data_IF_495683939180
#
_entry.id   IF_495683939180
#
_cell.length_a   1.000
_cell.length_b   1.000
_cell.length_c   1.000
_cell.angle_alpha   90.00
_cell.angle_beta   90.00
_cell.angle_gamma   90.00
#
_symmetry.space_group_name_H-M   'P 1'
#
loop_
_entity.id
_entity.type
_entity.pdbx_description
1 polymer ?
#
# COMPACT_ATOMS: atom_id res chain seq x y z
N UNK A 1 9.09 -30.87 17.47
CA UNK A 1 7.70 -30.76 18.74
C UNK A 1 6.31 -29.69 18.16
N UNK A 2 5.90 -29.48 17.23
CA UNK A 2 4.91 -28.46 17.60
C UNK A 2 3.66 -28.90 18.20
N UNK A 3 3.05 -27.81 18.55
CA UNK A 3 2.19 -27.96 20.04
C UNK A 3 1.09 -28.18 19.31
N UNK A 4 -0.01 -29.34 19.68
CA UNK A 4 -0.94 -29.33 19.02
C UNK A 4 -2.89 -28.49 19.71
N UNK A 5 -2.57 -27.37 19.27
CA UNK A 5 -3.50 -26.71 19.51
C UNK A 5 -5.21 -26.92 18.86
N UNK A 6 -6.31 -27.10 19.58
CA UNK A 6 -7.84 -27.81 19.14
C UNK A 6 -8.13 -26.26 17.94
N UNK A 7 -8.26 -26.45 16.97
CA UNK A 7 -8.34 -25.15 15.91
C UNK A 7 -10.31 -25.57 16.25
N UNK A 8 -10.73 -24.96 17.03
CA UNK A 8 -12.53 -24.44 17.21
C UNK A 8 -12.50 -23.17 16.64
N UNK A 9 -12.15 -22.95 15.28
CA UNK A 9 -12.69 -22.20 14.09
C UNK A 9 -13.76 -22.58 13.63
N UNK A 10 -14.93 -22.27 14.29
CA UNK A 10 -16.58 -22.20 13.53
C UNK A 10 -16.48 -21.29 12.64
N UNK A 11 -16.41 -21.03 11.66
CA UNK A 11 -17.27 -20.35 10.12
C UNK A 11 -18.15 -19.85 11.03
N UNK A 12 -18.29 -18.69 10.62
CA UNK A 12 -19.48 -17.84 10.96
C UNK A 12 -20.49 -18.22 9.71
N UNK A 13 -21.78 -18.59 9.85
CA UNK A 13 -22.86 -18.85 9.21
C UNK A 13 -23.73 -17.60 8.95
N UNK A 14 -22.92 -17.10 7.31
CA UNK A 14 -23.26 -15.73 6.83
C UNK A 14 -23.43 -16.51 5.08
N UNK A 15 -24.87 -16.27 5.15
CA UNK A 15 -25.01 -16.65 3.70
C UNK A 15 -24.44 -15.49 2.42
N UNK A 16 -23.66 -14.67 2.68
CA UNK A 16 -22.73 -14.14 2.02
C UNK A 16 -22.03 -14.86 1.19
N UNK A 17 -21.31 -16.32 2.07
CA UNK A 17 -20.54 -16.65 1.42
C UNK A 17 -20.70 -18.06 0.52
N UNK A 18 -22.30 -18.09 0.40
CA UNK A 18 -23.03 -18.98 -0.21
C UNK A 18 -23.47 -18.56 -1.62
N UNK A 19 -23.33 -17.11 -1.77
CA UNK A 19 -23.80 -16.74 -2.85
C UNK A 19 -22.84 -16.04 -3.68
N UNK A 20 -21.09 -16.74 -3.81
CA UNK A 20 -20.03 -15.77 -4.63
C UNK A 20 -20.64 -15.56 -5.84
N UNK A 21 -21.07 -16.60 -6.63
CA UNK A 21 -21.73 -16.48 -7.95
C UNK A 21 -22.51 -15.13 -8.29
N UNK A 22 -23.17 -14.51 -7.14
CA UNK A 22 -24.02 -13.36 -7.56
C UNK A 22 -23.26 -11.87 -7.09
N UNK A 23 -22.36 -12.04 -6.21
CA UNK A 23 -21.81 -10.73 -5.55
C UNK A 23 -20.26 -10.83 -6.00
N UNK A 24 -19.83 -12.05 -6.56
CA UNK A 24 -18.18 -11.98 -7.14
C UNK A 24 -18.26 -11.37 -8.20
N UNK A 25 -18.72 -11.55 -9.15
CA UNK A 25 -18.36 -11.07 -11.01
C UNK A 25 -18.66 -10.09 -10.90
N UNK A 26 -20.12 -9.34 -10.80
CA UNK A 26 -20.04 -8.04 -10.73
C UNK A 26 -19.62 -6.53 -10.38
N UNK A 27 -18.72 -6.82 -9.50
CA UNK A 27 -17.93 -5.89 -8.40
C UNK A 27 -16.70 -5.95 -9.33
N UNK A 28 -16.37 -6.97 -9.64
CA UNK A 28 -14.93 -6.69 -10.79
C UNK A 28 -14.92 -7.05 -12.05
N UNK A 29 -15.81 -7.19 -12.58
CA UNK A 29 -16.22 -7.67 -13.89
C UNK A 29 -15.43 -5.98 -14.75
N UNK A 30 -15.88 -4.72 -14.33
CA UNK A 30 -15.29 -3.83 -15.04
C UNK A 30 -13.72 -3.38 -14.89
N UNK A 31 -13.59 -3.68 -13.90
CA UNK A 31 -11.67 -3.97 -13.19
C UNK A 31 -11.31 -5.07 -14.53
N UNK A 32 -11.98 -5.73 -14.09
CA UNK A 32 -11.13 -7.55 -15.07
C UNK A 32 -10.86 -6.70 -16.29
N UNK A 33 -11.77 -6.25 -16.90
CA UNK A 33 -11.86 -5.90 -18.25
C UNK A 33 -11.01 -4.43 -18.52
N UNK A 34 -10.79 -3.97 -17.77
CA UNK A 34 -9.74 -2.68 -17.63
C UNK A 34 -7.85 -3.42 -17.64
N UNK A 35 -7.97 -4.19 -17.03
CA UNK A 35 -6.77 -4.93 -17.00
C UNK A 35 -6.78 -5.72 -18.38
N UNK A 36 -7.76 -6.38 -18.82
CA UNK A 36 -7.39 -7.05 -20.14
C UNK A 36 -6.85 -5.74 -21.22
N UNK A 37 -8.07 -5.02 -20.74
CA UNK A 37 -7.61 -3.88 -22.10
C UNK A 37 -6.54 -3.30 -22.25
N UNK A 38 -5.96 -2.96 -21.22
CA UNK A 38 -4.48 -2.30 -20.87
C UNK A 38 -3.14 -3.41 -21.27
N UNK A 39 -3.70 -4.89 -20.89
CA UNK A 39 -2.91 -5.69 -21.42
C UNK A 39 -2.86 -6.20 -22.83
N UNK A 40 -3.84 -6.33 -23.44
CA UNK A 40 -3.92 -6.40 -25.01
C UNK A 40 -3.31 -4.71 -25.83
N UNK A 41 -3.39 -3.90 -25.01
CA UNK A 41 -2.48 -2.53 -25.63
C UNK A 41 -1.08 -2.62 -25.23
N UNK A 42 -0.94 -3.27 -24.41
CA UNK A 42 0.74 -3.70 -24.14
C UNK A 42 1.53 -4.26 -24.93
N UNK A 43 0.57 -4.99 -25.29
CA UNK A 43 1.06 -6.17 -26.31
C UNK A 43 1.35 -5.87 -27.48
N UNK A 44 0.09 -5.04 -28.05
CA UNK A 44 -0.11 -4.45 -29.70
C UNK A 44 1.76 -3.44 -29.32
N UNK A 45 1.99 -2.77 -28.32
CA UNK A 45 2.88 -2.02 -28.43
C UNK A 45 4.18 -2.74 -28.37
N UNK A 46 4.70 -4.11 -27.96
CA UNK A 46 5.42 -4.77 -27.85
C UNK A 46 6.08 -5.17 -29.40
N UNK A 47 6.10 -4.51 -30.33
CA UNK A 47 6.70 -4.76 -31.45
C UNK A 47 8.25 -5.20 -31.09
N UNK A 48 7.82 -6.33 -31.05
CA UNK A 48 9.28 -7.45 -31.25
C UNK A 48 10.00 -6.85 -32.33
N UNK A 49 11.30 -6.22 -32.63
CA UNK A 49 12.01 -5.86 -33.51
C UNK A 49 12.52 -6.96 -34.27
N UNK A 50 12.51 -7.52 -35.38
CA UNK A 50 12.82 -8.77 -35.73
C UNK A 50 14.03 -8.78 -36.15
N UNK A 51 14.76 -7.20 -36.52
CA UNK A 51 15.92 -6.84 -37.15
C UNK A 51 17.24 -6.73 -35.88
N UNK A 52 16.84 -7.06 -34.60
CA UNK A 52 17.96 -7.05 -33.60
C UNK A 52 18.41 -8.51 -33.61
N UNK A 53 19.74 -8.75 -34.21
CA UNK A 53 20.72 -9.61 -33.60
C UNK A 53 20.97 -10.40 -32.64
N UNK A 54 20.59 -9.24 -31.63
CA UNK A 54 21.45 -9.75 -30.35
C UNK A 54 20.26 -10.31 -28.83
N UNK A 55 18.61 -10.40 -30.05
CA UNK A 55 17.76 -11.06 -29.41
C UNK A 55 17.78 -12.30 -30.11
N UNK A 56 18.46 -13.37 -30.28
CA UNK A 56 18.52 -14.85 -30.14
C UNK A 56 17.82 -15.41 -29.23
N UNK A 57 16.22 -15.27 -28.88
CA UNK A 57 15.50 -16.42 -28.16
C UNK A 57 16.13 -17.75 -28.18
N UNK A 58 17.37 -18.17 -27.50
CA UNK A 58 17.58 -19.43 -27.62
C UNK A 58 16.64 -20.02 -26.71
N UNK A 59 15.91 -20.68 -27.58
CA UNK A 59 14.22 -21.76 -26.74
C UNK A 59 15.05 -22.77 -26.45
N UNK A 60 14.50 -23.59 -25.23
CA UNK A 60 14.68 -24.75 -24.61
C UNK A 60 15.17 -25.97 -25.44
N UNK A 61 15.13 -25.92 -26.09
CA UNK A 61 15.32 -26.91 -27.39
C UNK A 61 16.19 -27.37 -28.47
N UNK A 62 17.44 -25.60 -28.20
CA UNK A 62 18.84 -26.59 -28.70
C UNK A 62 19.24 -27.11 -30.16
N UNK A 63 18.11 -26.54 -31.16
CA UNK A 63 18.27 -26.05 -32.62
C UNK A 63 18.66 -24.98 -32.86
N UNK A 64 19.65 -24.80 -33.49
CA UNK A 64 20.84 -23.58 -34.16
C UNK A 64 20.62 -24.21 -35.73
N UNK A 65 19.72 -23.52 -36.17
CA UNK A 65 19.81 -22.96 -37.80
C UNK A 65 20.39 -22.47 -38.63
N UNK A 66 21.97 -23.24 -38.58
CA UNK A 66 23.07 -22.24 -39.42
C UNK A 66 22.52 -21.30 -40.55
N UNK A 67 22.69 -20.28 -40.85
CA UNK A 67 22.78 -19.55 -42.29
C UNK A 67 24.78 -19.13 -42.42
N UNK A 68 24.64 -19.61 -43.51
CA UNK A 68 26.29 -19.70 -44.02
C UNK A 68 26.61 -18.16 -44.20
N UNK A 69 28.45 -17.93 -44.51
CA UNK A 69 28.79 -16.70 -44.25
C UNK A 69 29.33 -16.21 -46.05
N UNK A 70 29.32 -14.95 -45.84
CA UNK A 70 29.87 -14.54 -46.96
C UNK A 70 31.40 -13.24 -46.16
N UNK A 71 32.29 -12.73 -47.02
CA UNK A 71 33.44 -11.65 -46.44
C UNK A 71 33.65 -10.60 -47.03
N UNK A 72 34.26 -9.93 -46.15
CA UNK A 72 34.24 -8.47 -46.34
C UNK A 72 35.68 -7.55 -45.67
N UNK A 73 36.79 -7.79 -46.05
CA UNK A 73 37.59 -7.46 -45.53
C UNK A 73 37.41 -5.42 -45.50
N UNK A 74 37.78 -5.09 -43.84
CA UNK A 74 38.99 -4.04 -44.50
C UNK A 74 40.22 -3.60 -43.05
N UNK A 75 41.37 -3.35 -43.61
CA UNK A 75 42.43 -3.21 -42.91
C UNK A 75 42.45 -1.66 -42.95
N UNK A 76 42.76 -1.66 -41.25
CA UNK A 76 43.57 -0.05 -40.95
C UNK A 76 44.19 -0.43 -39.82
N UNK A 77 45.38 0.78 -39.86
CA UNK A 77 46.81 0.36 -39.17
C UNK A 77 46.52 0.79 -37.19
N UNK A 78 46.94 0.23 -36.36
CA UNK A 78 46.81 0.36 -34.69
C UNK A 78 47.69 1.94 -34.20
N UNK A 79 47.12 2.62 -33.89
CA UNK A 79 47.62 3.93 -33.07
C UNK A 79 47.53 3.69 -31.79
N UNK A 80 48.60 3.16 -31.40
CA UNK A 80 48.41 2.54 -29.51
C UNK A 80 47.95 4.36 -28.65
N UNK A 81 47.50 4.18 -27.81
CA UNK A 81 47.28 5.20 -26.82
C UNK A 81 47.89 4.48 -25.54
N UNK A 82 48.59 5.39 -24.98
CA UNK A 82 49.28 4.98 -23.54
C UNK A 82 48.64 4.52 -22.59
N UNK A 83 47.83 3.47 -22.45
CA UNK A 83 47.13 3.39 -21.20
C UNK A 83 47.44 3.17 -20.07
N UNK A 84 47.31 4.05 -19.05
CA UNK A 84 47.89 3.90 -17.70
C UNK A 84 47.51 2.21 -17.32
N UNK A 85 48.70 2.64 -16.22
CA UNK A 85 49.06 1.04 -15.41
C UNK A 85 48.18 0.18 -15.13
N UNK A 86 47.38 -0.77 -14.99
CA UNK A 86 46.22 -1.69 -14.16
C UNK A 86 46.89 -1.18 -12.51
N UNK A 87 47.82 -0.75 -12.20
CA UNK A 87 47.74 -0.88 -10.67
C UNK A 87 47.43 0.55 -10.44
N UNK A 88 47.21 1.51 -11.10
CA UNK A 88 46.88 2.95 -11.05
C UNK A 88 45.37 3.21 -10.64
N UNK A 89 44.60 1.91 -11.79
CA UNK A 89 43.00 1.91 -11.50
C UNK A 89 42.51 1.37 -10.30
N UNK A 90 43.39 0.12 -9.33
CA UNK A 90 43.37 -0.51 -8.49
C UNK A 90 43.20 0.66 -7.45
N UNK A 91 44.57 0.94 -7.24
CA UNK A 91 44.75 2.17 -5.83
C UNK A 91 43.35 3.12 -5.89
N UNK A 92 43.20 3.60 -7.18
CA UNK A 92 42.08 4.37 -7.45
C UNK A 92 40.69 4.13 -6.69
N UNK A 93 40.49 2.83 -7.19
CA UNK A 93 39.39 2.08 -6.53
C UNK A 93 38.96 1.80 -5.13
N UNK A 94 40.47 1.77 -4.48
CA UNK A 94 40.60 0.84 -3.10
C UNK A 94 40.25 1.85 -2.02
N UNK A 95 41.45 3.04 -2.27
CA UNK A 95 41.16 4.36 -1.51
C UNK A 95 40.15 5.70 -2.09
N UNK A 96 38.42 5.52 -2.65
CA UNK A 96 37.60 6.21 -2.51
C UNK A 96 37.41 5.90 -0.98
N UNK A 97 37.44 7.04 -0.02
CA UNK A 97 36.33 6.78 1.16
C UNK A 97 34.81 6.93 0.61
N UNK A 98 34.30 6.68 0.98
CA UNK A 98 32.64 6.63 0.56
C UNK A 98 32.38 7.77 1.57
N UNK A 99 32.89 8.67 1.74
CA UNK A 99 32.27 9.45 2.15
C UNK A 99 30.78 9.63 1.87
N UNK A 100 29.60 9.21 2.24
CA UNK A 100 28.19 9.92 2.39
C UNK A 100 28.19 10.97 1.81
N UNK A 101 27.58 11.57 0.75
CA UNK A 101 27.59 13.02 0.05
C UNK A 101 26.66 13.53 1.41
N UNK A 102 27.60 14.83 1.81
CA UNK A 102 27.15 15.55 3.40
C UNK A 102 25.79 15.71 3.33
N UNK A 103 25.20 15.69 2.46
CA UNK A 103 23.65 15.82 2.41
C UNK A 103 22.71 14.82 2.53
N UNK A 104 23.13 13.79 2.01
CA UNK A 104 22.70 12.31 2.10
C UNK A 104 23.03 11.65 4.45
N UNK A 105 24.18 12.24 4.37
CA UNK A 105 24.04 12.03 6.12
C UNK A 105 23.22 13.34 6.94
N UNK A 106 23.48 14.27 6.43
CA UNK A 106 22.40 15.04 6.96
C UNK A 106 20.83 14.83 7.10
N UNK A 107 20.20 13.93 5.50
CA UNK A 107 19.29 14.06 5.59
C UNK A 107 18.67 12.18 6.68
N UNK A 108 20.08 11.81 7.09
CA UNK A 108 19.51 10.59 7.84
C UNK A 108 19.64 11.18 8.70
N UNK A 109 20.24 11.92 9.34
CA UNK A 109 20.26 12.49 10.90
C UNK A 109 19.05 13.07 11.14
N UNK A 110 18.77 14.04 10.46
CA UNK A 110 17.56 14.45 9.84
C UNK A 110 16.13 13.51 10.18
N UNK A 111 15.91 13.04 9.46
CA UNK A 111 14.72 11.54 9.57
C UNK A 111 15.26 11.11 10.57
N UNK A 112 16.68 10.66 11.54
CA UNK A 112 16.17 9.99 12.66
C UNK A 112 15.86 10.52 13.88
N UNK A 113 15.91 12.16 14.02
CA UNK A 113 15.38 13.01 14.82
C UNK A 113 14.17 13.42 14.49
N UNK A 114 13.46 13.31 13.80
CA UNK A 114 12.08 13.26 13.69
C UNK A 114 11.22 12.35 14.22
N UNK A 115 11.40 11.31 13.49
CA UNK A 115 11.52 9.96 14.28
C UNK A 115 11.19 10.21 16.02
N UNK A 116 12.23 10.23 16.90
CA UNK A 116 12.43 11.07 18.17
C UNK A 116 11.35 11.84 18.56
N UNK A 117 11.44 12.89 18.03
CA UNK A 117 10.63 14.02 18.31
C UNK A 117 8.77 13.15 18.04
N UNK A 118 8.69 12.16 17.31
CA UNK A 118 7.48 11.71 16.87
C UNK A 118 6.91 10.35 18.39
N UNK A 119 8.13 9.82 18.27
CA UNK A 119 7.89 9.26 20.15
C UNK A 119 7.97 9.47 20.76
N UNK A 120 8.46 10.84 21.32
CA UNK A 120 8.33 11.63 22.30
C UNK A 120 6.92 11.96 22.38
N UNK A 121 6.57 13.10 21.05
CA UNK A 121 5.21 13.44 21.24
C UNK A 121 3.83 12.02 21.36
N UNK A 122 3.95 11.09 21.00
CA UNK A 122 3.49 10.13 21.04
C UNK A 122 3.52 9.20 22.39
N UNK A 123 4.31 9.17 23.37
CA UNK A 123 4.90 8.88 24.78
C UNK A 123 4.16 10.26 25.64
N UNK A 124 4.67 11.44 25.30
CA UNK A 124 3.41 12.39 26.22
C UNK A 124 2.11 12.38 26.01
N UNK A 125 1.47 12.24 24.71
CA UNK A 125 0.08 11.92 24.72
C UNK A 125 -0.44 10.52 25.35
N UNK A 126 0.15 9.46 25.26
CA UNK A 126 0.04 8.46 25.95
C UNK A 126 0.00 8.75 27.76
N UNK A 127 1.06 9.07 28.03
CA UNK A 127 0.98 9.69 29.69
C UNK A 127 -0.23 10.80 29.78
N UNK A 128 -0.81 11.65 28.99
CA UNK A 128 -2.09 12.64 28.96
C UNK A 128 -3.05 11.98 28.98
N UNK A 129 -3.54 10.93 28.34
CA UNK A 129 -4.61 9.74 28.11
C UNK A 129 -4.71 9.08 29.73
N UNK A 130 -3.43 8.56 30.37
CA UNK A 130 -3.55 7.82 30.90
C UNK A 130 -3.94 8.51 32.96
N UNK A 131 -3.39 9.91 32.27
CA UNK A 131 -3.69 10.95 33.26
C UNK A 131 -5.17 10.73 33.70
N UNK A 132 -6.04 10.97 32.38
CA UNK A 132 -7.72 11.34 31.99
C UNK A 132 -8.09 10.10 32.13
N UNK A 133 -7.69 8.62 32.31
CA UNK A 133 -8.45 7.12 32.19
C UNK A 133 -8.54 7.20 33.90
N UNK A 134 -7.63 7.30 34.59
CA UNK A 134 -7.09 7.05 35.87
C UNK A 134 -8.08 7.65 36.87
N UNK A 135 -8.97 8.40 36.36
CA UNK A 135 -10.08 9.65 37.76
C UNK A 135 -11.27 8.94 37.13
N UNK A 136 -11.69 8.56 36.77
CA UNK A 136 -12.96 8.32 36.37
C UNK A 136 -13.00 6.44 36.21
N UNK A 137 -13.61 6.41 37.38
CA UNK A 137 -14.02 4.87 37.59
C UNK A 137 -15.26 4.54 37.56
N UNK A 138 -15.36 3.50 36.84
CA UNK A 138 -16.32 2.37 36.97
C UNK A 138 -17.92 2.54 36.30
N UNK A 139 -18.36 2.07 35.57
CA UNK A 139 -19.86 1.75 35.38
C UNK A 139 -20.62 2.46 34.24
N UNK A 140 -20.24 2.10 32.82
CA UNK A 140 -21.68 1.84 31.76
C UNK A 140 -20.81 2.04 30.13
N UNK A 141 -20.81 0.16 30.08
CA UNK A 141 -20.95 -0.05 28.08
C UNK A 141 -22.15 -0.15 28.07
N UNK A 142 -23.01 0.85 27.24
CA UNK A 142 -24.14 0.63 26.54
C UNK A 142 -24.03 -0.89 25.20
N UNK A 143 -24.71 -1.85 25.78
CA UNK A 143 -24.90 -2.87 24.76
C UNK A 143 -25.24 -2.44 23.09
N UNK A 144 -24.66 -2.08 22.67
CA UNK A 144 -24.69 -1.89 20.86
C UNK A 144 -26.74 -2.48 20.61
N UNK A 145 -26.99 -1.38 20.63
CA UNK A 145 -28.22 -1.24 20.07
C UNK A 145 -28.23 -1.62 18.42
N UNK A 146 -27.73 -2.78 17.68
CA UNK A 146 -28.56 -3.62 15.96
C UNK A 146 -29.93 -2.09 16.16
N UNK A 147 -30.07 -1.02 15.21
CA UNK A 147 -30.13 -0.31 14.87
C UNK A 147 -31.11 -0.90 13.32
N UNK A 148 -30.91 -2.36 13.18
CA UNK A 148 -31.91 -2.36 11.75
C UNK A 148 -32.82 -4.21 11.78
N UNK A 149 -34.27 -3.43 12.85
CA UNK A 149 -34.94 -4.98 12.23
C UNK A 149 -36.46 -4.07 13.30
N UNK A 150 -36.75 -3.58 13.05
CA UNK A 150 -38.74 -3.02 13.32
C UNK A 150 -39.31 -1.71 12.99
N UNK A 151 -38.97 -1.62 11.73
CA UNK A 151 -40.12 -0.88 10.94
C UNK A 151 -41.31 -1.58 10.65
N UNK A 152 -41.96 -2.21 11.91
CA UNK A 152 -43.42 -2.62 11.82
C UNK A 152 -44.33 -1.81 11.99
N UNK A 153 -44.68 -0.42 11.16
CA UNK A 153 -45.58 0.09 11.52
C UNK A 153 -46.66 0.25 11.99
N UNK A 154 -47.52 1.49 13.29
CA UNK A 154 -48.73 1.18 13.83
C UNK A 154 -49.55 1.08 13.13
N UNK A 155 -50.14 -0.43 13.04
CA UNK A 155 -51.61 0.10 12.30
C UNK A 155 -52.39 1.11 13.01
N UNK A 156 -53.51 1.54 12.59
CA UNK A 156 -54.35 2.72 12.65
C UNK A 156 -55.76 2.05 12.95
N UNK A 157 -55.44 1.92 14.88
CA UNK A 157 -56.65 1.54 15.42
C UNK A 157 -57.78 2.09 14.91
N UNK A 158 -59.04 1.58 14.53
CA UNK A 158 -60.15 1.96 14.54
C UNK A 158 -60.63 2.41 15.85
N UNK A 159 -60.83 3.62 15.70
CA UNK A 159 -61.74 4.05 16.74
C UNK A 159 -63.15 3.98 16.78
N UNK A 160 -63.37 3.25 17.34
CA UNK A 160 -65.20 2.85 17.54
C UNK A 160 -65.81 3.81 17.96
N UNK A 161 -66.19 5.07 16.99
CA UNK A 161 -67.34 5.81 17.56
C UNK A 161 -68.47 4.85 18.20
N UNK A 162 -68.36 4.85 19.33
CA UNK A 162 -69.20 4.74 20.14
C UNK A 162 -70.48 6.04 20.13
N UNK A 163 -71.68 5.81 19.18
CA UNK A 163 -72.76 6.66 19.17
C UNK A 163 -73.34 6.54 21.20
N UNK A 164 -73.38 8.02 21.41
CA UNK A 164 -73.54 7.99 23.17
C UNK A 164 -75.16 7.71 23.12
N UNK A 165 -75.44 6.87 23.74
CA UNK A 165 -77.17 5.95 23.61
C UNK A 165 -77.69 7.43 24.51
N UNK A 166 -78.78 8.01 23.75
CA UNK A 166 -80.10 9.42 24.72
C UNK A 166 -80.37 8.80 25.87
N UNK A 167 -79.85 9.28 27.59
CA UNK A 167 -80.68 8.87 28.21
C UNK A 167 -81.89 9.56 28.50
N UNK A 168 -83.42 9.03 28.05
CA UNK A 168 -84.99 9.85 28.10
C UNK A 168 -84.86 10.29 29.78
N UNK A 169 -85.05 11.67 29.44
CA UNK A 169 -85.47 12.72 29.69
C UNK A 169 -86.12 12.78 31.04
N UNK A 170 -85.62 12.89 32.59
CA UNK A 170 -86.12 13.59 33.50
C UNK A 170 -86.32 14.61 33.81
N UNK A 171 -87.47 15.65 33.84
CA UNK A 171 -86.74 17.23 34.02
C UNK A 171 -86.68 16.96 35.84
N UNK A 172 -85.56 17.65 36.04
CA UNK A 172 -85.58 17.80 37.17
C UNK A 172 -84.39 18.84 36.75
N UNK A 173 -85.32 20.37 36.93
CA UNK A 173 -85.09 21.84 36.21
C UNK A 173 -84.21 22.23 37.66
N UNK A 174 -82.45 22.21 37.29
CA UNK A 174 -81.69 22.95 36.92
C UNK A 174 -80.75 22.64 36.10
N UNK A 175 -81.34 23.78 34.99
CA UNK A 175 -80.41 23.35 33.62
C UNK A 175 -78.90 24.06 33.96
N UNK A 176 -77.72 23.95 33.32
CA UNK A 176 -76.42 24.11 33.53
C UNK A 176 -76.16 25.69 33.47
N UNK A 177 -75.96 26.54 34.55
CA UNK A 177 -76.16 27.58 34.11
C UNK A 177 -75.38 28.59 33.22
N UNK A 178 -75.85 29.30 32.99
CA UNK A 178 -74.80 29.96 31.61
C UNK A 178 -73.82 30.53 32.26
N UNK A 179 -72.79 30.29 33.64
CA UNK A 179 -72.02 30.24 34.43
C UNK A 179 -71.21 29.22 34.07
N UNK A 180 -71.79 28.20 34.04
CA UNK A 180 -70.97 26.48 34.27
C UNK A 180 -70.33 26.02 32.75
N UNK A 181 -71.05 26.67 31.37
CA UNK A 181 -70.78 26.98 30.10
C UNK A 181 -69.47 27.71 29.71
N UNK A 182 -69.45 28.67 30.10
CA UNK A 182 -68.49 29.73 30.83
C UNK A 182 -66.97 29.23 30.89
N UNK A 183 -67.19 28.94 32.40
CA UNK A 183 -66.26 27.97 33.11
C UNK A 183 -65.77 26.58 31.90
N UNK A 184 -66.50 25.58 31.34
CA UNK A 184 -66.27 25.23 30.68
C UNK A 184 -65.28 25.47 29.16
N UNK A 185 -65.95 26.84 28.81
CA UNK A 185 -65.18 27.18 27.43
C UNK A 185 -63.94 27.53 28.12
N UNK A 186 -63.68 28.39 29.24
CA UNK A 186 -62.69 28.89 29.46
C UNK A 186 -61.51 27.76 29.93
N UNK A 187 -62.10 26.64 30.63
CA UNK A 187 -61.49 25.17 30.87
C UNK A 187 -60.49 24.53 29.84
N UNK A 188 -61.31 24.75 28.83
CA UNK A 188 -60.78 24.22 27.45
C UNK A 188 -59.66 25.07 26.57
N UNK A 189 -59.83 26.63 26.72
CA UNK A 189 -59.20 27.19 25.98
C UNK A 189 -57.81 27.43 26.88
N UNK A 190 -58.05 27.27 28.46
CA UNK A 190 -56.41 26.92 29.28
C UNK A 190 -55.90 25.76 28.85
N UNK A 191 -56.61 24.36 28.30
CA UNK A 191 -55.77 23.71 28.32
C UNK A 191 -55.37 23.57 26.58
N UNK A 192 -55.78 24.24 25.89
CA UNK A 192 -55.58 24.52 24.33
C UNK A 192 -54.45 25.50 24.07
N UNK A 193 -54.16 26.20 25.13
CA UNK A 193 -52.65 27.29 25.72
C UNK A 193 -51.78 26.40 26.19
N UNK A 194 -52.03 25.69 26.74
CA UNK A 194 -51.01 24.77 27.39
C UNK A 194 -50.58 23.89 26.42
N UNK A 195 -51.60 23.41 26.06
CA UNK A 195 -50.79 22.06 24.50
C UNK A 195 -50.37 23.17 23.31
N UNK A 196 -50.45 24.32 23.04
CA UNK A 196 -49.85 24.75 22.06
C UNK A 196 -48.30 25.16 22.59
N UNK A 197 -48.63 25.73 23.90
CA UNK A 197 -47.39 26.15 24.35
C UNK A 197 -46.54 25.01 25.08
N UNK A 198 -47.15 24.05 25.47
CA UNK A 198 -46.06 22.41 25.31
C UNK A 198 -45.67 21.94 23.73
N UNK A 199 -46.39 21.91 22.82
CA UNK A 199 -45.93 21.93 21.07
C UNK A 199 -45.18 22.63 21.17
N UNK A 200 -44.92 23.99 21.15
CA UNK A 200 -43.91 25.66 20.45
C UNK A 200 -43.00 24.72 21.19
N UNK A 201 -43.25 24.62 22.90
CA UNK A 201 -41.41 23.82 23.85
C UNK A 201 -40.94 22.65 22.89
N UNK A 202 -41.99 21.75 22.87
CA UNK A 202 -41.13 20.46 22.06
C UNK A 202 -40.95 20.59 20.91
N UNK A 203 -41.70 21.39 20.03
CA UNK A 203 -41.06 21.88 18.81
C UNK A 203 -39.46 22.52 18.73
N UNK A 204 -39.08 23.55 19.50
CA UNK A 204 -38.32 24.69 20.02
C UNK A 204 -36.95 23.16 20.41
N UNK A 205 -36.98 22.29 20.75
CA UNK A 205 -36.37 21.27 21.42
C UNK A 205 -35.71 20.92 20.03
N UNK A 206 -36.45 20.07 19.57
CA UNK A 206 -36.54 19.44 18.35
C UNK A 206 -35.65 19.95 17.53
N UNK A 207 -35.70 21.50 17.46
CA UNK A 207 -35.21 22.21 16.34
C UNK A 207 -33.40 22.63 17.02
N UNK A 208 -33.25 22.82 18.03
CA UNK A 208 -32.51 22.69 18.72
C UNK A 208 -31.57 21.50 18.53
N UNK A 209 -32.11 20.00 18.96
CA UNK A 209 -31.31 19.14 18.86
C UNK A 209 -30.44 18.65 17.30
N UNK A 210 -31.99 19.04 16.40
CA UNK A 210 -31.45 19.32 14.86
C UNK A 210 -30.18 20.15 15.00
N UNK A 211 -30.23 21.27 15.18
CA UNK A 211 -29.07 21.76 14.96
C UNK A 211 -27.99 21.43 15.39
N UNK A 212 -28.04 21.00 16.60
CA UNK A 212 -26.70 20.29 17.48
C UNK A 212 -26.03 19.11 16.85
N UNK A 213 -27.18 17.85 16.03
CA UNK A 213 -26.53 17.14 15.22
C UNK A 213 -26.32 17.58 13.93
N UNK A 214 -26.75 18.57 13.25
CA UNK A 214 -26.29 18.64 11.92
C UNK A 214 -24.89 19.14 12.36
N UNK A 215 -24.56 20.28 13.15
CA UNK A 215 -23.51 20.94 13.66
C UNK A 215 -21.99 19.80 14.03
N UNK A 216 -22.41 18.94 14.50
CA UNK A 216 -21.77 17.39 14.67
C UNK A 216 -21.67 16.92 13.61
N UNK A 217 -22.00 16.33 13.06
CA UNK A 217 -21.71 15.57 11.98
C UNK A 217 -21.57 16.79 10.65
N UNK A 218 -21.67 17.96 10.77
CA UNK A 218 -20.82 18.53 9.69
C UNK A 218 -19.39 18.95 10.26
N UNK A 219 -18.64 18.71 11.14
CA UNK A 219 -17.62 18.57 12.05
C UNK A 219 -17.01 17.71 12.30
N UNK A 220 -17.24 16.27 11.98
CA UNK A 220 -17.12 14.89 12.27
C UNK A 220 -16.59 14.88 10.04
N UNK A 221 -17.34 15.24 9.43
CA UNK A 221 -17.08 15.54 8.25
C UNK A 221 -16.03 15.80 7.46
N UNK A 222 -15.84 16.98 8.37
CA UNK A 222 -14.56 17.91 8.06
C UNK A 222 -13.21 17.52 8.62
N UNK A 223 -13.54 16.51 9.39
CA UNK A 223 -12.29 16.11 10.46
C UNK A 223 -11.98 14.80 9.08
N UNK A 224 -13.00 14.20 9.16
CA UNK A 224 -12.99 12.70 7.75
C UNK A 224 -12.12 13.31 6.71
N UNK A 225 -12.40 14.59 5.87
CA UNK A 225 -12.04 15.03 5.06
C UNK A 225 -10.47 15.24 4.90
N UNK A 226 -10.26 15.62 5.69
CA UNK A 226 -8.70 16.33 6.03
C UNK A 226 -7.76 14.90 6.56
N UNK A 227 -8.34 13.56 7.34
CA UNK A 227 -8.02 12.43 7.39
C UNK A 227 -7.58 11.87 6.35
N UNK A 228 -8.94 11.94 5.30
CA UNK A 228 -8.56 11.11 3.97
C UNK A 228 -7.18 12.09 3.47
N UNK A 229 -7.59 13.28 3.15
CA UNK A 229 -6.58 14.30 2.59
C UNK A 229 -5.08 13.33 2.69
N UNK A 230 -4.90 13.93 4.29
CA UNK A 230 -3.47 13.68 5.22
C UNK A 230 -3.27 12.21 4.70
N UNK A 231 -3.89 11.22 4.25
CA UNK A 231 -3.49 9.94 4.35
C UNK A 231 -3.42 9.38 2.76
N UNK A 232 -4.15 10.43 2.16
CA UNK A 232 -3.45 10.38 0.39
C UNK A 232 -2.38 10.81 0.47
N UNK A 233 -1.85 11.90 0.94
CA UNK A 233 -0.71 12.44 0.63
C UNK A 233 0.56 11.72 1.13
N UNK A 234 0.31 11.07 2.54
CA UNK A 234 1.21 10.02 2.75
C UNK A 234 1.28 8.73 1.87
N UNK A 235 0.09 8.43 1.28
CA UNK A 235 0.18 7.14 0.28
C UNK A 235 1.42 7.52 -0.96
N UNK A 236 0.85 9.01 -1.75
CA UNK A 236 1.47 9.33 -2.67
C UNK A 236 2.93 9.17 -2.27
N UNK A 237 3.23 10.10 -1.68
CA UNK A 237 4.75 10.49 -0.86
C UNK A 237 5.52 9.36 -0.62
N UNK A 238 4.86 8.05 0.02
CA UNK A 238 5.74 6.73 0.00
C UNK A 238 5.49 6.04 -1.39
N UNK A 239 4.65 6.46 -2.46
CA UNK A 239 4.46 5.80 -3.60
C UNK A 239 5.50 5.96 -4.32
N UNK A 240 6.22 7.54 -4.10
CA UNK A 240 7.21 8.40 -5.03
C UNK A 240 8.75 7.68 -4.45
N UNK A 241 8.61 7.55 -3.24
CA UNK A 241 9.70 7.10 -2.26
C UNK A 241 10.08 5.54 -3.10
N UNK A 242 9.11 4.78 -2.98
CA UNK A 242 9.07 3.15 -3.44
C UNK A 242 9.48 3.28 -5.16
N UNK A 243 9.33 3.98 -5.71
CA UNK A 243 9.89 4.43 -7.54
C UNK A 243 11.38 4.55 -7.00
N UNK A 244 11.44 5.79 -6.47
CA UNK A 244 13.14 5.89 -5.98
C UNK A 244 14.12 4.89 -5.93
N UNK A 245 13.62 4.06 -4.69
CA UNK A 245 14.49 2.69 -4.68
C UNK A 245 14.44 1.85 -5.16
N UNK A 246 13.17 1.76 -5.95
CA UNK A 246 13.49 0.71 -7.46
C UNK A 246 14.22 1.11 -8.45
N UNK A 247 14.50 2.54 -8.78
CA UNK A 247 15.27 2.85 -9.55
C UNK A 247 16.93 2.30 -9.56
N UNK A 248 17.00 3.30 -7.88
CA UNK A 248 18.29 3.07 -7.64
C UNK A 248 18.75 1.03 -7.47
N UNK A 249 17.98 0.45 -7.32
CA UNK A 249 18.08 -1.02 -7.35
C UNK A 249 18.42 -1.83 -8.38
N UNK A 250 17.96 -0.94 -9.93
CA UNK A 250 18.14 -1.34 -11.31
C UNK A 250 19.47 -0.63 -11.76
N UNK A 251 20.05 0.76 -11.26
CA UNK A 251 21.27 1.03 -11.55
C UNK A 251 22.30 -0.20 -10.38
N UNK A 252 21.92 -0.49 -9.41
CA UNK A 252 22.62 -0.98 -8.78
C UNK A 252 22.93 -2.46 -9.06
N UNK A 253 21.85 -3.13 -9.68
CA UNK A 253 21.99 -4.12 -10.70
C UNK A 253 22.52 -4.24 -11.73
N UNK A 254 22.59 -3.21 -12.65
CA UNK A 254 23.37 -2.88 -13.65
C UNK A 254 24.80 -2.57 -13.42
N UNK A 255 25.51 -2.23 -12.37
CA UNK A 255 26.50 -1.91 -11.95
C UNK A 255 27.05 -3.14 -11.35
N UNK A 256 26.46 -3.72 -10.69
CA UNK A 256 26.99 -5.45 -10.69
C UNK A 256 27.06 -6.16 -11.46
N UNK A 257 26.19 -6.91 -12.46
CA UNK A 257 26.18 -6.95 -13.77
C UNK A 257 27.73 -6.87 -14.49
N UNK A 258 27.63 -5.46 -15.06
CA UNK A 258 28.83 -4.88 -15.77
C UNK A 258 30.17 -4.91 -14.37
N UNK A 259 30.20 -5.11 -13.26
CA UNK A 259 31.32 -5.38 -12.75
C UNK A 259 31.91 -7.39 -12.71
N UNK A 260 30.55 -7.82 -12.73
CA UNK A 260 30.72 -9.23 -12.84
C UNK A 260 31.23 -9.65 -14.14
N UNK A 261 31.42 -8.76 -15.76
CA UNK A 261 31.90 -8.78 -16.61
C UNK A 261 33.34 -8.73 -16.74
N UNK A 262 33.59 -7.74 -16.01
CA UNK A 262 34.62 -7.08 -15.90
C UNK A 262 35.75 -8.16 -14.93
N UNK A 263 34.96 -8.77 -14.26
CA UNK A 263 36.10 -9.83 -13.22
C UNK A 263 36.14 -10.63 -14.32
N UNK A 264 35.57 -11.46 -15.10
CA UNK A 264 34.82 -12.48 -15.95
C UNK A 264 36.17 -12.11 -17.51
N UNK A 265 36.38 -11.12 -17.43
CA UNK A 265 37.02 -10.82 -18.78
C UNK A 265 38.72 -10.29 -18.14
N UNK A 266 38.96 -10.38 -17.04
CA UNK A 266 40.01 -10.22 -16.41
C UNK A 266 40.60 -11.78 -15.91
N UNK A 267 39.69 -12.22 -15.46
CA UNK A 267 39.74 -13.88 -15.44
C UNK A 267 40.59 -14.66 -16.38
N UNK A 268 39.71 -14.28 -17.73
CA UNK A 268 40.00 -15.02 -19.29
C UNK A 268 41.60 -14.35 -19.46
N UNK A 269 42.03 -12.87 -19.09
CA UNK A 269 43.35 -12.38 -19.23
C UNK A 269 44.56 -13.32 -18.78
N UNK A 270 44.40 -13.71 -17.29
CA UNK A 270 44.64 -14.28 -16.55
C UNK A 270 45.26 -15.56 -16.80
N UNK A 271 44.21 -16.35 -17.62
CA UNK A 271 44.75 -17.62 -17.79
C UNK A 271 45.56 -17.58 -19.29
N UNK A 272 44.97 -16.85 -19.95
CA UNK A 272 45.93 -16.34 -21.19
C UNK A 272 47.25 -16.26 -21.03
N UNK A 273 47.55 -15.48 -19.74
CA UNK A 273 48.82 -15.05 -19.11
C UNK A 273 49.37 -16.28 -18.90
N UNK A 274 48.81 -16.94 -17.55
CA UNK A 274 49.24 -18.14 -17.54
C UNK A 274 49.49 -19.36 -18.32
N UNK A 275 48.69 -19.49 -19.71
CA UNK A 275 49.06 -20.47 -20.92
C UNK A 275 50.40 -19.89 -21.23
N UNK A 276 50.53 -18.56 -21.43
CA UNK A 276 52.00 -18.50 -22.37
C UNK A 276 53.18 -18.74 -21.41
N UNK A 277 52.95 -18.06 -19.70
CA UNK A 277 54.11 -18.96 -18.99
C UNK A 277 54.49 -19.91 -18.85
N UNK A 278 53.12 -20.98 -19.15
CA UNK A 278 53.91 -22.11 -19.48
C UNK A 278 54.24 -22.51 -20.53
N UNK A 279 54.05 -22.37 -21.79
CA UNK A 279 54.43 -22.21 -23.03
C UNK A 279 56.07 -21.95 -23.00
N UNK A 280 56.55 -20.85 -22.60
CA UNK A 280 57.78 -20.10 -22.44
C UNK A 280 58.69 -21.02 -21.20
N UNK A 281 58.02 -21.70 -20.22
CA UNK A 281 58.63 -22.82 -19.46
C UNK A 281 59.27 -23.96 -19.95
N UNK A 282 58.25 -24.68 -20.17
CA UNK A 282 58.15 -25.98 -21.37
C UNK A 282 59.39 -25.24 -22.79
N UNK A 283 59.62 -24.24 -23.10
CA UNK A 283 60.61 -23.66 -24.28
C UNK A 283 62.00 -23.62 -22.99
N UNK A 284 62.40 -23.20 -21.75
CA UNK A 284 63.33 -23.12 -20.99
C UNK A 284 63.73 -24.29 -20.54
N UNK A 285 62.70 -25.40 -19.89
CA UNK A 285 63.12 -26.36 -19.44
C UNK A 285 63.54 -27.21 -21.23
N UNK A 286 63.38 -27.60 -22.07
CA UNK A 286 63.74 -28.12 -23.36
C UNK A 286 65.43 -27.57 -23.82
N UNK A 287 65.67 -25.91 -23.68
CA UNK A 287 66.70 -25.61 -23.99
C UNK A 287 68.07 -26.02 -23.09
N UNK A 288 66.94 -26.29 -21.85
CA UNK A 288 68.15 -26.22 -20.71
C UNK A 288 68.61 -28.32 -20.56
N UNK A 289 67.45 -28.52 -21.42
CA UNK A 289 68.37 -30.31 -21.96
C UNK A 289 68.81 -30.43 -22.90
N UNK A 290 68.64 -29.49 -23.94
CA UNK A 290 69.69 -29.61 -25.42
C UNK A 290 70.71 -29.06 -24.51
N UNK A 291 71.18 -27.72 -24.04
CA UNK A 291 72.41 -27.58 -23.32
C UNK A 291 72.96 -28.77 -22.67
N UNK A 292 72.63 -29.58 -21.44
CA UNK A 292 73.13 -30.37 -20.55
C UNK A 292 73.74 -31.46 -21.40
N UNK A 293 72.23 -32.01 -22.62
CA UNK A 293 73.09 -32.69 -23.91
C UNK A 293 74.69 -32.65 -24.53
N UNK A 294 74.35 -31.14 -24.80
CA UNK A 294 75.84 -30.62 -25.33
C UNK A 294 77.05 -30.92 -24.91
N UNK A 295 76.70 -30.26 -23.34
CA UNK A 295 77.84 -30.51 -22.61
C UNK A 295 78.14 -32.07 -22.09
N UNK A 296 77.51 -32.58 -22.33
CA UNK A 296 77.83 -34.20 -22.16
C UNK A 296 78.53 -34.51 -23.16
N UNK A 297 78.40 -34.06 -24.27
CA UNK A 297 78.44 -34.60 -25.73
C UNK A 297 80.17 -34.29 -26.00
N UNK A 298 79.93 -32.95 -25.15
CA UNK A 298 81.58 -32.29 -25.54
C UNK A 298 82.60 -33.07 -24.28
N UNK A 299 82.35 -33.54 -22.76
CA UNK A 299 82.94 -34.23 -21.96
C UNK A 299 83.28 -35.09 -22.16
N UNK A 300 82.70 -35.91 -23.46
CA UNK A 300 83.09 -37.41 -23.91
C UNK A 300 84.09 -37.43 -25.29
N UNK A 301 83.86 -36.02 -25.63
CA UNK A 301 85.09 -36.04 -26.64
C UNK A 301 86.54 -36.16 -26.07
#
# INVERSE_FOLDING_TARGET
MAPKGVSNWKRPYTSIYNDNYKYGTGLYSDTLGDIEKRYSESLSKTQLRSDRPDLAFTTFAGSNLASSPTPGADRTTPTTPILPSFESRLNSALYSPYELDEQVQEAISSRAEQRRHKAEASRKAAVTEDLLTTSMGDRNRPKSLCLYDEWSLPRPHKVAIEEPEVPKRKTTSNGPSASGWREKSRHYQDQLETLEGNMSSVGNKLQAELSSLKNKYQGEIADLNRSVDVTSQQASDLQKLCKRQANQLLELQSAYEDSQRNVSDALEEVQLWQNKCRCIKKEMDRLREEVELAVQKTSRA
#
